data_IF_890785529111
#
_entry.id   IF_890785529111
#
_cell.length_a   1.000
_cell.length_b   1.000
_cell.length_c   1.000
_cell.angle_alpha   90.00
_cell.angle_beta   90.00
_cell.angle_gamma   90.00
#
_symmetry.space_group_name_H-M   'P 1'
#
loop_
_entity.id
_entity.type
_entity.pdbx_description
1 polymer ?
#
# COMPACT_ATOMS: atom_id res chain seq x y z
N UNK A 1 -7.32 24.36 11.42
CA UNK A 1 -6.08 23.98 11.46
C UNK A 1 -5.85 22.10 11.74
N UNK A 2 -6.05 21.79 11.17
CA UNK A 2 -6.33 19.94 11.29
C UNK A 2 -4.41 19.80 12.00
N UNK A 3 -4.08 19.91 13.09
CA UNK A 3 -3.07 19.08 13.61
C UNK A 3 -2.28 17.90 12.88
N UNK A 4 -0.93 18.47 12.90
CA UNK A 4 -0.21 17.32 12.19
C UNK A 4 0.02 16.29 13.40
N UNK A 5 -0.27 14.80 12.70
CA UNK A 5 -0.43 13.46 13.99
C UNK A 5 1.11 13.12 13.83
N UNK A 6 2.18 12.84 14.68
CA UNK A 6 3.31 12.43 15.28
C UNK A 6 3.14 11.09 15.38
N UNK A 7 3.41 10.21 14.69
CA UNK A 7 3.19 8.78 15.78
C UNK A 7 4.36 7.38 15.40
N UNK A 8 4.59 7.06 16.56
CA UNK A 8 5.71 5.83 16.40
C UNK A 8 4.53 4.85 16.33
N UNK A 9 5.18 3.77 15.52
CA UNK A 9 4.11 2.45 15.08
C UNK A 9 4.64 1.89 16.07
N UNK A 10 5.28 1.60 17.00
CA UNK A 10 5.68 0.88 17.71
C UNK A 10 4.84 0.80 18.88
N UNK A 11 4.10 1.99 19.53
CA UNK A 11 3.21 2.78 20.82
C UNK A 11 1.61 1.81 20.22
N UNK A 12 1.80 1.34 18.83
CA UNK A 12 0.42 1.05 18.52
C UNK A 12 0.80 -0.51 17.98
N UNK A 13 1.92 -1.62 17.75
CA UNK A 13 2.07 -2.84 18.11
C UNK A 13 2.58 -3.58 19.21
N UNK A 14 2.79 -3.09 20.11
CA UNK A 14 3.67 -3.42 21.38
C UNK A 14 2.76 -4.29 22.50
N UNK A 15 1.53 -3.94 21.88
CA UNK A 15 0.50 -4.60 23.29
C UNK A 15 0.18 -6.09 23.08
N UNK A 16 0.55 -7.04 23.83
CA UNK A 16 0.13 -8.48 24.03
C UNK A 16 -0.90 -8.80 22.82
N UNK A 17 -0.59 -9.91 21.66
CA UNK A 17 -1.16 -10.31 20.76
C UNK A 17 -2.46 -10.40 21.19
N UNK A 18 -2.44 -10.83 22.23
CA UNK A 18 -4.01 -10.99 22.77
C UNK A 18 -4.80 -10.48 23.47
N UNK A 19 -4.55 -9.09 23.60
CA UNK A 19 -4.95 -7.89 24.07
C UNK A 19 -5.80 -7.45 23.34
N UNK A 20 -7.46 -7.36 23.53
CA UNK A 20 -8.79 -6.42 22.86
C UNK A 20 -8.72 -5.26 22.76
N UNK A 21 -7.88 -4.58 21.56
CA UNK A 21 -7.86 -3.56 21.04
C UNK A 21 -9.18 -2.56 20.42
N UNK A 22 -9.59 -1.24 21.01
CA UNK A 22 -10.54 -0.62 20.67
C UNK A 22 -10.15 -0.51 19.03
N UNK A 23 -11.29 -1.03 18.55
CA UNK A 23 -11.42 -1.02 16.92
C UNK A 23 -10.99 0.72 16.18
N UNK A 24 -11.28 1.64 16.77
CA UNK A 24 -10.37 2.79 16.43
C UNK A 24 -9.06 2.83 16.38
N UNK A 25 -8.69 2.16 17.71
CA UNK A 25 -6.70 1.75 17.47
C UNK A 25 -6.00 0.97 16.19
N UNK A 26 -6.60 -0.38 16.26
CA UNK A 26 -6.92 -1.55 15.18
C UNK A 26 -6.57 -0.65 13.64
N UNK A 27 -8.00 -0.06 13.36
CA UNK A 27 -7.99 1.07 12.44
C UNK A 27 -7.24 2.16 11.97
N UNK A 28 -6.64 2.83 13.04
CA UNK A 28 -5.45 3.62 12.75
C UNK A 28 -4.42 3.05 13.02
N UNK A 29 -4.06 1.73 13.28
CA UNK A 29 -2.94 0.83 12.81
C UNK A 29 -2.64 0.35 11.87
N UNK A 30 -3.27 -0.13 10.83
CA UNK A 30 -3.75 -0.93 9.78
C UNK A 30 -3.33 0.91 8.58
N UNK A 31 -4.14 1.48 8.99
CA UNK A 31 -4.19 2.58 8.18
C UNK A 31 -2.48 3.12 8.18
N UNK A 32 -1.73 3.03 9.08
CA UNK A 32 -0.31 3.53 9.43
C UNK A 32 0.18 2.73 9.18
N UNK A 33 0.20 1.11 8.42
CA UNK A 33 0.64 -0.07 8.06
C UNK A 33 0.51 0.53 6.73
N UNK A 34 -0.10 0.64 6.08
CA UNK A 34 -0.43 1.09 4.41
C UNK A 34 0.60 1.49 4.32
N UNK A 35 0.63 2.71 5.07
CA UNK A 35 1.32 4.01 4.30
C UNK A 35 3.29 3.75 4.72
N UNK A 36 3.46 2.81 5.69
CA UNK A 36 4.96 2.06 6.35
C UNK A 36 5.25 1.06 4.57
N UNK A 37 4.09 0.50 4.47
CA UNK A 37 4.30 -0.74 3.23
C UNK A 37 4.65 -0.03 1.70
N UNK A 38 3.60 1.18 1.88
CA UNK A 38 3.81 1.95 0.51
C UNK A 38 5.43 2.69 0.31
N UNK A 39 5.96 3.58 1.80
CA UNK A 39 6.74 4.16 1.96
C UNK A 39 7.78 2.69 1.72
N UNK A 40 7.90 1.83 2.13
CA UNK A 40 9.10 1.03 2.27
C UNK A 40 9.45 0.10 1.23
N UNK A 41 8.04 -0.66 0.19
CA UNK A 41 7.98 -1.03 -1.24
C UNK A 41 9.01 -0.74 -2.34
N UNK A 42 9.47 0.64 -2.14
CA UNK A 42 9.91 1.17 -2.65
C UNK A 42 11.19 2.23 -2.59
N UNK A 43 12.09 2.26 -3.54
CA UNK A 43 13.38 3.14 -3.60
C UNK A 43 13.28 4.90 -2.94
N UNK A 44 11.93 5.37 -4.10
CA UNK A 44 11.78 6.77 -4.19
C UNK A 44 11.27 7.33 -2.98
N UNK A 45 12.05 8.35 -2.56
CA UNK A 45 12.14 9.11 -1.38
C UNK A 45 11.08 10.12 -1.45
N UNK A 46 10.39 10.96 -2.85
CA UNK A 46 8.82 11.80 -2.49
C UNK A 46 8.05 10.77 -3.67
N UNK A 47 6.72 10.58 -3.17
CA UNK A 47 6.20 9.98 -4.31
C UNK A 47 4.52 9.96 -4.02
N UNK A 48 3.69 10.06 -4.92
CA UNK A 48 2.10 9.98 -4.27
C UNK A 48 2.04 8.57 -4.72
N UNK A 49 1.65 7.94 -3.83
CA UNK A 49 0.68 6.53 -3.39
C UNK A 49 -0.69 6.45 -3.63
N UNK A 50 -1.41 5.72 -4.06
CA UNK A 50 -2.17 5.32 -4.50
C UNK A 50 -3.38 4.76 -3.86
N UNK A 51 -3.03 5.06 -2.37
CA UNK A 51 -3.56 4.70 -1.15
C UNK A 51 -4.69 5.68 -0.34
N UNK A 52 -5.99 5.37 -0.24
CA UNK A 52 -7.29 5.95 0.23
C UNK A 52 -7.05 6.98 1.15
N UNK A 53 -7.15 7.80 1.68
CA UNK A 53 -7.06 8.83 2.30
C UNK A 53 -8.32 8.01 3.33
N UNK A 54 -8.06 8.02 4.68
CA UNK A 54 -8.80 7.55 5.82
C UNK A 54 -10.11 8.35 6.45
N UNK A 55 -10.20 9.66 6.15
CA UNK A 55 -11.03 10.72 6.38
C UNK A 55 -12.27 10.37 5.12
N UNK A 56 -13.41 11.18 6.45
CA UNK A 56 -14.94 11.01 5.71
C UNK A 56 -15.34 12.15 6.17
N UNK A 57 -15.12 13.75 6.08
CA UNK A 57 -15.79 14.77 6.08
C UNK A 57 -17.09 14.74 5.59
N UNK A 58 -17.83 15.55 6.30
CA UNK A 58 -19.26 15.27 5.86
C UNK A 58 -19.62 14.18 5.86
N UNK A 59 -19.84 13.09 6.22
CA UNK A 59 -19.74 11.83 5.93
C UNK A 59 -19.78 11.05 4.41
N UNK A 60 -18.62 12.09 3.68
CA UNK A 60 -18.45 11.66 1.78
C UNK A 60 -17.31 10.87 2.31
N UNK A 61 -16.52 9.62 1.81
CA UNK A 61 -15.05 9.51 1.76
C UNK A 61 -14.22 10.50 0.64
N UNK A 62 -13.37 10.62 1.64
CA UNK A 62 -12.24 11.43 0.50
C UNK A 62 -11.74 11.12 -0.25
N UNK A 63 -12.08 11.90 -1.30
CA UNK A 63 -11.21 10.82 -2.95
C UNK A 63 -9.66 11.03 -3.12
N UNK A 64 -9.07 12.00 -1.85
CA UNK A 64 -7.46 12.07 -2.34
C UNK A 64 -6.89 11.07 -1.73
N UNK A 65 -5.46 10.92 -2.32
CA UNK A 65 -4.58 9.76 -2.07
C UNK A 65 -3.70 10.56 -1.19
N UNK A 66 -2.74 9.47 -0.27
CA UNK A 66 -1.51 9.92 0.11
C UNK A 66 -0.31 10.15 -0.71
N UNK A 67 -0.17 11.58 -0.27
CA UNK A 67 1.39 11.54 -0.65
C UNK A 67 2.54 11.30 0.32
N UNK A 68 3.34 10.56 -0.38
CA UNK A 68 4.52 10.11 0.83
C UNK A 68 6.14 10.69 0.71
N UNK A 69 6.93 11.16 1.37
CA UNK A 69 8.14 11.71 1.49
C UNK A 69 8.20 11.09 2.95
N UNK A 70 9.96 10.47 2.40
CA UNK A 70 10.89 9.57 3.79
C UNK A 70 11.55 10.82 3.59
N UNK A 71 12.35 11.00 4.64
CA UNK A 71 13.53 11.31 5.57
C UNK A 71 14.40 10.65 6.39
N UNK A 72 16.05 10.42 6.11
CA UNK A 72 16.49 9.77 7.28
C UNK A 72 17.28 10.89 8.33
N UNK A 73 16.34 12.01 8.61
CA UNK A 73 17.16 12.98 9.13
C UNK A 73 17.10 12.92 10.79
N UNK A 74 17.94 13.59 11.05
CA UNK A 74 17.82 13.69 13.12
C UNK A 74 16.32 13.73 13.94
N UNK A 75 16.15 13.23 14.75
CA UNK A 75 16.55 12.01 15.40
C UNK A 75 16.74 10.38 14.88
N UNK A 76 16.09 10.25 13.47
CA UNK A 76 16.31 9.13 13.25
C UNK A 76 14.81 9.24 11.93
N UNK A 77 15.07 7.91 11.61
CA UNK A 77 14.09 7.68 9.59
C UNK A 77 12.73 7.82 10.25
N UNK A 78 12.21 8.74 9.30
CA UNK A 78 10.54 8.61 9.03
C UNK A 78 10.02 9.12 8.31
N UNK A 79 8.68 8.43 8.32
CA UNK A 79 7.71 9.15 6.96
C UNK A 79 7.02 10.39 7.04
N UNK A 80 6.92 11.50 6.51
CA UNK A 80 5.87 12.46 6.65
C UNK A 80 4.79 11.92 5.23
N UNK A 81 3.74 11.82 5.78
CA UNK A 81 2.47 11.72 4.95
C UNK A 81 1.39 12.42 5.17
N UNK A 82 0.87 13.39 3.38
CA UNK A 82 -0.50 14.27 3.64
C UNK A 82 -1.46 13.54 2.51
N UNK A 83 -2.66 13.88 2.34
CA UNK A 83 -3.69 13.49 1.95
C UNK A 83 -3.73 14.69 1.14
N UNK A 84 -3.67 14.59 -0.25
CA UNK A 84 -3.84 15.78 -1.39
C UNK A 84 -5.07 16.53 -1.36
N UNK A 85 -6.14 16.34 -0.52
CA UNK A 85 -7.31 16.68 -0.92
C UNK A 85 -7.90 17.41 0.38
N UNK A 86 -7.82 16.50 1.61
CA UNK A 86 -8.43 17.13 2.48
C UNK A 86 -7.43 17.72 3.94
N UNK A 87 -6.30 17.82 3.26
CA UNK A 87 -5.12 18.79 4.40
C UNK A 87 -4.61 17.26 5.88
N UNK A 88 -5.65 16.19 6.28
CA UNK A 88 -5.07 15.31 7.13
C UNK A 88 -3.43 15.00 6.23
N UNK A 89 -2.43 15.10 7.61
CA UNK A 89 -1.23 14.72 7.51
C UNK A 89 -0.54 14.17 8.81
N UNK A 90 0.80 14.05 8.76
CA UNK A 90 1.32 13.43 9.91
C UNK A 90 2.92 12.37 9.70
N UNK A 91 3.46 12.21 10.68
CA UNK A 91 4.66 12.06 10.66
C UNK A 91 4.84 10.22 11.27
N UNK A 92 5.45 9.34 10.83
CA UNK A 92 5.44 8.39 11.62
C UNK A 92 7.72 7.33 11.27
N UNK A 93 7.35 7.38 12.75
CA UNK A 93 8.86 7.06 12.79
C UNK A 93 8.59 5.44 13.18
N UNK A 94 9.51 4.79 14.14
CA UNK A 94 9.98 3.56 14.35
C UNK A 94 9.39 2.78 13.84
N UNK A 95 9.71 2.64 12.08
CA UNK A 95 8.84 1.63 11.21
C UNK A 95 9.91 0.64 10.88
N UNK A 96 11.06 0.96 11.02
CA UNK A 96 12.14 -0.25 10.62
C UNK A 96 11.99 -1.70 11.27
N UNK A 97 11.96 -2.67 10.75
CA UNK A 97 11.84 -4.14 11.32
C UNK A 97 10.91 -4.25 11.61
N UNK A 98 9.58 -3.55 11.83
CA UNK A 98 8.29 -3.57 11.95
C UNK A 98 7.26 -4.52 11.20
N UNK A 99 6.29 -5.13 11.39
CA UNK A 99 5.63 -6.32 10.88
C UNK A 99 4.86 -5.66 9.67
N UNK A 100 5.35 -4.10 9.32
CA UNK A 100 4.67 -3.29 7.40
C UNK A 100 5.71 -2.88 7.11
N UNK A 101 7.22 -2.92 7.45
CA UNK A 101 8.28 -2.59 6.73
C UNK A 101 8.51 -3.80 5.32
N UNK A 102 8.13 -3.30 4.61
CA UNK A 102 8.25 -4.11 3.02
C UNK A 102 9.63 -4.25 2.79
N UNK A 103 11.16 -3.15 3.35
CA UNK A 103 12.54 -2.99 2.80
C UNK A 103 12.67 -4.17 2.57
N UNK A 104 13.55 -4.14 1.10
CA UNK A 104 14.43 -5.80 0.80
C UNK A 104 15.86 -5.25 0.96
N UNK A 105 16.30 -6.85 1.35
CA UNK A 105 17.79 -6.53 1.19
C UNK A 105 17.68 -6.77 -0.56
N UNK A 106 18.93 -5.66 -1.35
CA UNK A 106 19.50 -5.49 -2.36
C UNK A 106 19.64 -6.29 -3.32
N UNK A 107 19.61 -7.78 -2.60
CA UNK A 107 19.93 -8.79 -3.16
C UNK A 107 18.60 -9.62 -4.36
N UNK A 108 17.53 -9.04 -4.42
CA UNK A 108 16.49 -9.57 -5.54
C UNK A 108 15.69 -9.21 -6.22
N UNK A 109 16.14 -8.23 -7.42
CA UNK A 109 15.34 -7.27 -8.22
C UNK A 109 16.22 -8.76 -9.62
N UNK A 110 15.18 -8.63 -10.46
CA UNK A 110 15.43 -9.55 -11.06
C UNK A 110 16.67 -8.86 -12.07
N UNK A 111 17.85 -9.69 -12.15
CA UNK A 111 18.90 -9.56 -13.11
C UNK A 111 19.04 -10.36 -14.43
N UNK A 112 18.10 -10.65 -15.01
CA UNK A 112 17.88 -11.36 -16.40
C UNK A 112 17.91 -10.34 -17.14
N UNK A 113 18.61 -9.07 -17.98
CA UNK A 113 18.27 -8.34 -18.92
C UNK A 113 17.14 -8.87 -19.90
N UNK A 114 16.61 -9.65 -20.19
CA UNK A 114 15.94 -10.55 -20.86
C UNK A 114 14.46 -10.05 -20.55
N UNK A 115 14.26 -10.02 -19.30
CA UNK A 115 12.79 -9.51 -18.33
C UNK A 115 12.45 -8.34 -18.30
N UNK A 116 11.30 -8.18 -19.10
CA UNK A 116 10.57 -6.86 -19.31
C UNK A 116 10.28 -6.17 -18.11
N UNK A 117 10.57 -4.85 -18.49
CA UNK A 117 9.45 -4.54 -17.20
C UNK A 117 8.20 -3.46 -18.01
N UNK A 118 7.06 -3.90 -17.20
CA UNK A 118 5.69 -3.94 -17.59
C UNK A 118 5.32 -2.47 -16.34
N UNK A 119 4.06 -2.28 -17.23
CA UNK A 119 3.09 -0.99 -16.62
C UNK A 119 1.68 -1.71 -16.50
N UNK A 120 1.33 -1.92 -15.33
CA UNK A 120 -0.21 -2.21 -15.65
C UNK A 120 -1.18 -1.11 -15.10
N UNK A 121 -2.18 -0.40 -16.02
CA UNK A 121 -3.05 0.69 -15.89
C UNK A 121 -4.37 -0.11 -14.62
N UNK A 122 -4.41 0.55 -13.38
CA UNK A 122 -5.42 0.31 -12.83
C UNK A 122 -6.20 1.93 -12.94
N UNK A 123 -7.15 1.46 -11.94
CA UNK A 123 -8.11 2.89 -11.23
C UNK A 123 -7.98 2.67 -9.87
N UNK A 124 -7.94 4.00 -9.29
CA UNK A 124 -8.26 3.74 -7.81
C UNK A 124 -8.97 2.94 -6.95
N UNK A 125 -10.92 2.90 -8.00
CA UNK A 125 -11.47 1.93 -7.44
C UNK A 125 -11.35 0.41 -7.30
N UNK A 126 -9.89 0.20 -8.05
CA UNK A 126 -9.82 -1.68 -8.53
C UNK A 126 -8.71 -1.70 -7.36
N UNK A 127 -7.23 -0.58 -7.07
CA UNK A 127 -6.50 -0.33 -6.25
C UNK A 127 -7.44 -0.48 -4.46
N UNK A 128 -7.74 0.42 -4.98
CA UNK A 128 -9.11 0.34 -3.04
C UNK A 128 -9.55 -1.05 -2.38
N UNK A 129 -10.36 -1.66 -3.70
CA UNK A 129 -10.96 -3.10 -3.59
C UNK A 129 -9.38 -4.06 -2.95
N UNK A 130 -8.81 -3.69 -3.80
CA UNK A 130 -7.32 -5.02 -3.65
C UNK A 130 -6.92 -4.87 -2.12
N UNK A 131 -7.05 -3.68 -1.91
CA UNK A 131 -6.12 -3.52 -0.68
C UNK A 131 -7.19 -3.73 0.50
N UNK A 132 -8.21 -3.88 0.24
CA UNK A 132 -9.41 -3.77 1.47
C UNK A 132 -9.62 -4.95 1.73
N UNK A 133 -9.29 -6.02 1.16
CA UNK A 133 -9.58 -7.92 1.31
C UNK A 133 -8.48 -8.01 2.44
N UNK A 134 -9.04 -8.87 3.12
CA UNK A 134 -8.17 -9.55 4.28
C UNK A 134 -7.93 -11.63 4.03
N UNK A 135 -8.54 -11.76 2.80
CA UNK A 135 -9.21 -13.53 2.69
C UNK A 135 -7.70 -14.63 2.81
N UNK A 136 -6.53 -14.25 1.63
CA UNK A 136 -5.56 -14.58 1.42
C UNK A 136 -4.40 -13.47 0.96
N UNK A 137 -3.06 -13.92 2.12
CA UNK A 137 -2.27 -13.59 2.47
C UNK A 137 -1.26 -13.46 0.92
N UNK A 138 -0.83 -11.97 0.40
CA UNK A 138 0.27 -12.22 -0.29
C UNK A 138 1.35 -12.33 0.06
N UNK A 139 2.04 -13.16 -0.77
CA UNK A 139 3.95 -12.98 -0.18
C UNK A 139 4.50 -11.43 0.31
N UNK A 140 6.38 -11.55 0.28
CA UNK A 140 6.53 -9.75 0.54
C UNK A 140 6.68 -9.23 -0.95
N UNK A 141 6.65 -10.55 -1.65
CA UNK A 141 7.12 -9.42 -3.06
C UNK A 141 6.06 -8.88 -4.09
N UNK A 142 5.10 -10.07 -4.04
CA UNK A 142 3.50 -9.39 -4.20
C UNK A 142 3.36 -8.13 -3.20
N UNK A 143 3.56 -8.17 -2.37
CA UNK A 143 3.14 -6.82 -1.94
C UNK A 143 3.72 -5.41 -2.12
N UNK A 144 5.23 -5.69 -2.12
CA UNK A 144 6.45 -4.75 -2.56
C UNK A 144 5.20 -4.25 -3.73
N UNK A 145 5.09 -5.37 -4.73
CA UNK A 145 4.46 -4.37 -6.22
C UNK A 145 2.90 -4.10 -5.85
N UNK A 146 2.26 -4.86 -5.16
CA UNK A 146 0.79 -3.93 -4.50
C UNK A 146 1.00 -2.93 -3.82
N UNK A 147 2.22 -2.17 -3.06
CA UNK A 147 2.32 -0.98 -2.34
C UNK A 147 3.06 0.14 -2.59
N UNK A 148 3.66 -0.64 -4.01
CA UNK A 148 5.13 0.47 -4.95
C UNK A 148 3.81 1.25 -5.86
N UNK A 149 2.42 0.82 -5.89
CA UNK A 149 1.41 1.37 -7.25
C UNK A 149 1.13 2.83 -6.76
N UNK A 150 1.78 3.52 -8.29
CA UNK A 150 1.78 5.13 -7.65
C UNK A 150 0.72 5.90 -8.58
N UNK A 151 0.30 7.07 -8.08
CA UNK A 151 -0.63 7.88 -9.03
C UNK A 151 0.49 8.87 -9.51
N UNK A 152 0.29 8.96 -10.47
CA UNK A 152 1.28 9.98 -11.41
C UNK A 152 0.25 11.08 -12.38
N UNK A 153 0.29 12.00 -12.74
CA UNK A 153 -1.03 12.96 -13.69
C UNK A 153 -2.30 11.71 -13.99
N UNK A 154 -2.47 11.78 -12.68
CA UNK A 154 -4.20 10.70 -12.65
C UNK A 154 -4.47 9.38 -13.16
N UNK A 155 -3.01 9.18 -13.75
CA UNK A 155 -3.08 8.05 -13.80
C UNK A 155 -2.82 6.52 -12.92
N UNK A 156 -3.26 5.85 -12.15
CA UNK A 156 -2.93 5.44 -11.22
C UNK A 156 -2.25 3.97 -11.81
N UNK A 157 -1.01 3.65 -11.60
CA UNK A 157 -0.27 2.05 -12.33
C UNK A 157 0.90 1.69 -11.43
N UNK A 158 0.60 0.13 -11.46
CA UNK A 158 1.30 -0.54 -10.89
C UNK A 158 2.43 -1.55 -12.08
N UNK A 159 3.79 -1.04 -11.90
CA UNK A 159 5.00 -1.60 -12.17
C UNK A 159 6.06 -2.03 -11.72
N UNK A 160 6.77 -3.12 -12.52
CA UNK A 160 7.29 -4.23 -11.94
C UNK A 160 7.74 -5.15 -13.01
N UNK A 161 8.92 -5.64 -12.81
CA UNK A 161 9.39 -7.48 -14.07
C UNK A 161 8.54 -7.67 -14.03
N UNK A 162 8.34 -8.40 -15.29
CA UNK A 162 7.28 -9.75 -15.94
C UNK A 162 7.55 -10.52 -14.31
N UNK A 163 8.59 -11.22 -14.37
CA UNK A 163 9.20 -11.86 -13.33
C UNK A 163 8.13 -12.43 -11.48
N UNK A 164 8.42 -10.70 -11.53
CA UNK A 164 6.96 -10.72 -10.26
C UNK A 164 6.08 -10.57 -10.27
N UNK A 165 5.26 -9.73 -11.60
CA UNK A 165 3.97 -10.10 -11.99
C UNK A 165 3.64 -11.01 -11.91
N UNK A 166 4.04 -12.45 -12.55
CA UNK A 166 3.44 -13.51 -13.28
C UNK A 166 3.30 -13.77 -11.69
N UNK A 167 4.11 -14.01 -10.70
CA UNK A 167 3.28 -14.73 -9.00
C UNK A 167 2.11 -13.82 -8.96
N UNK A 168 2.51 -12.46 -9.01
CA UNK A 168 1.13 -11.58 -8.33
C UNK A 168 -0.23 -11.76 -9.25
N UNK A 169 -0.50 -12.05 -10.48
CA UNK A 169 -1.15 -12.72 -10.89
C UNK A 169 -1.96 -13.67 -10.45
N UNK A 170 -1.20 -15.07 -10.11
CA UNK A 170 -1.92 -16.26 -9.32
C UNK A 170 -2.47 -16.01 -8.25
N UNK A 171 -1.64 -15.06 -7.47
CA UNK A 171 -2.65 -14.66 -6.61
C UNK A 171 -3.94 -14.16 -5.90
N UNK A 172 -4.17 -12.67 -7.35
CA UNK A 172 -5.00 -12.01 -7.97
C UNK A 172 -6.01 -12.68 -7.92
N UNK A 173 -5.67 -14.00 -9.13
CA UNK A 173 -6.99 -14.84 -8.87
C UNK A 173 -7.72 -15.65 -7.75
N UNK A 174 -6.71 -16.01 -7.22
CA UNK A 174 -6.69 -16.84 -5.94
C UNK A 174 -7.77 -15.77 -4.91
N UNK A 175 -7.42 -14.74 -4.65
CA UNK A 175 -7.89 -13.32 -3.73
C UNK A 175 -9.55 -13.42 -4.50
N UNK A 176 -10.03 -13.52 -5.97
CA UNK A 176 -11.04 -13.11 -6.25
C UNK A 176 -11.81 -14.44 -6.14
N UNK A 177 -11.53 -15.50 -6.44
CA UNK A 177 -11.80 -16.79 -6.27
C UNK A 177 -12.52 -17.08 -5.05
N UNK A 178 -11.87 -17.31 -4.01
CA UNK A 178 -12.63 -16.67 -2.45
C UNK A 178 -13.36 -15.10 -1.91
N UNK A 179 -13.45 -14.13 -2.60
CA UNK A 179 -13.86 -13.02 -2.30
C UNK A 179 -15.31 -13.52 -2.31
N UNK A 180 -16.33 -13.44 -0.54
CA UNK A 180 -17.73 -13.39 -1.04
C UNK A 180 -18.24 -12.23 -1.83
N UNK A 181 -17.81 -10.99 -1.27
CA UNK A 181 -18.53 -9.22 -1.81
C UNK A 181 -18.54 -9.51 -3.41
N UNK A 182 -19.54 -9.88 -4.23
CA UNK A 182 -19.71 -9.32 -5.36
C UNK A 182 -18.76 -8.37 -6.12
N UNK A 183 -19.17 -7.23 -5.37
CA UNK A 183 -18.30 -6.37 -6.07
C UNK A 183 -16.99 -5.82 -5.62
N UNK A 184 -16.55 -6.41 -4.53
CA UNK A 184 -15.04 -6.69 -4.84
C UNK A 184 -14.61 -7.79 -5.38
N UNK A 185 -15.04 -8.49 -5.70
CA UNK A 185 -14.24 -9.69 -6.70
C UNK A 185 -14.74 -9.19 -7.96
N UNK A 186 -15.69 -8.62 -8.69
CA UNK A 186 -15.80 -7.91 -9.94
C UNK A 186 -14.40 -7.19 -10.34
N UNK A 187 -14.04 -6.44 -9.22
CA UNK A 187 -12.68 -5.67 -9.36
C UNK A 187 -11.41 -6.92 -9.50
N UNK A 188 -11.54 -7.51 -8.63
CA UNK A 188 -10.53 -8.22 -8.52
C UNK A 188 -10.05 -8.84 -10.07
N UNK A 189 -11.08 -9.38 -10.84
CA UNK A 189 -11.21 -9.99 -11.64
C UNK A 189 -10.51 -8.86 -12.73
N UNK A 190 -11.26 -7.67 -12.76
CA UNK A 190 -10.69 -6.58 -13.83
C UNK A 190 -9.51 -6.57 -13.41
N UNK A 191 -8.89 -6.23 -12.32
CA UNK A 191 -7.11 -6.64 -12.38
C UNK A 191 -6.53 -8.06 -12.74
N UNK A 192 -6.67 -8.79 -12.17
CA UNK A 192 -6.88 -10.13 -12.80
C UNK A 192 -6.40 -9.93 -14.50
N UNK A 193 -7.29 -9.42 -15.06
CA UNK A 193 -7.69 -9.74 -16.59
C UNK A 193 -6.08 -8.53 -17.31
N UNK A 194 -6.51 -7.78 -16.35
CA UNK A 194 -4.80 -6.21 -16.37
C UNK A 194 -3.78 -6.59 -16.78
N UNK A 195 -3.26 -7.65 -15.66
CA UNK A 195 -2.10 -8.36 -15.50
C UNK A 195 -1.64 -9.54 -16.46
N UNK A 196 -2.59 -10.27 -17.13
CA UNK A 196 -2.99 -10.95 -18.02
C UNK A 196 -2.42 -10.40 -19.30
N UNK A 197 -3.24 -9.12 -19.63
CA UNK A 197 -3.08 -8.73 -20.90
C UNK A 197 -1.67 -8.32 -21.00
N UNK A 198 -0.29 -8.59 -20.31
CA UNK A 198 0.88 -8.00 -20.33
C UNK A 198 1.90 -8.93 -20.30
N UNK A 199 1.65 -10.23 -20.03
CA UNK A 199 2.27 -11.51 -20.56
C UNK A 199 2.08 -12.31 -21.39
#
# INVERSE_FOLDING_TARGET
MYGSTITDIRDLTDSDPAADLPLRIVKRREFFGHIIKAATATEATTFLSALPCRRSPGHVRCSGSIAVEKSDAYPGPFIYWSCTRCGDNGRIAGYHGCRYDLERPASKTSTDPDDPWLEVPLTLSEYRAWISGDMIPYDLDSLRLIYAVRVDRDQVTLAGFESDIDPLHEAVAADGNHERKPARRMLLQAIFEKLKALG
#
